data_IF_441685764100
#
_entry.id   IF_441685764100
#
_cell.length_a   1.000
_cell.length_b   1.000
_cell.length_c   1.000
_cell.angle_alpha   90.00
_cell.angle_beta   90.00
_cell.angle_gamma   90.00
#
_symmetry.space_group_name_H-M   'P 1'
#
loop_
_entity.id
_entity.type
_entity.pdbx_description
1 polymer ?
#
# COMPACT_ATOMS: atom_id res chain seq x y z
N UNK A 1 -9.35 -11.64 -10.15
CA UNK A 1 -10.82 -10.98 -10.01
C UNK A 1 -10.84 -10.04 -8.85
N UNK A 2 -11.02 -8.56 -9.62
CA UNK A 2 -10.92 -7.02 -9.29
C UNK A 2 -12.11 -7.05 -8.79
N UNK A 3 -11.69 -6.52 -7.33
CA UNK A 3 -12.70 -5.51 -6.32
C UNK A 3 -13.26 -4.27 -7.21
N UNK A 4 -14.92 -4.55 -7.02
CA UNK A 4 -15.99 -3.97 -7.70
C UNK A 4 -16.04 -2.12 -7.26
N UNK A 5 -15.50 -1.92 -5.87
CA UNK A 5 -15.10 -0.69 -5.04
C UNK A 5 -13.89 -0.05 -4.53
N UNK A 6 -13.77 0.76 -4.32
CA UNK A 6 -12.43 1.89 -3.61
C UNK A 6 -12.49 1.63 -1.97
N UNK A 7 -14.07 1.19 -1.65
CA UNK A 7 -14.08 0.84 -0.61
C UNK A 7 -13.67 -0.88 0.39
N UNK A 8 -13.23 -1.45 -1.34
CA UNK A 8 -12.52 -3.04 -0.92
C UNK A 8 -11.49 -2.88 -0.66
N UNK A 9 -10.70 -1.50 -1.48
CA UNK A 9 -9.06 -1.35 -0.92
C UNK A 9 -9.26 -0.90 0.38
N UNK A 10 -9.76 -0.05 0.98
CA UNK A 10 -9.57 0.44 2.12
C UNK A 10 -9.77 -0.34 3.59
N UNK A 11 -10.61 -1.58 3.09
CA UNK A 11 -11.16 -2.75 4.04
C UNK A 11 -9.39 -3.44 3.79
N UNK A 12 -9.02 -4.30 2.34
CA UNK A 12 -7.72 -4.64 2.48
C UNK A 12 -6.20 -4.54 2.55
N UNK A 13 -6.65 -2.90 2.86
CA UNK A 13 -4.92 -2.05 2.67
C UNK A 13 -4.89 -2.08 4.58
N UNK A 14 -3.78 -2.98 5.20
CA UNK A 14 -3.23 -2.77 6.47
C UNK A 14 -2.79 -1.43 6.98
N UNK A 15 -2.43 -0.82 5.99
CA UNK A 15 -2.04 0.96 6.09
C UNK A 15 -3.01 2.07 6.27
N UNK A 16 -3.15 2.89 7.12
CA UNK A 16 -3.92 4.16 7.27
C UNK A 16 -3.13 5.38 5.93
N UNK A 17 -3.70 6.23 5.39
CA UNK A 17 -2.61 6.95 4.33
C UNK A 17 -2.95 8.42 5.13
N UNK A 18 -2.30 8.91 5.23
CA UNK A 18 -2.97 10.49 5.69
C UNK A 18 -1.72 11.74 4.55
N UNK A 19 -3.04 12.37 4.40
CA UNK A 19 -2.30 13.19 2.75
C UNK A 19 -2.28 14.99 3.34
N UNK A 20 -2.42 15.06 4.70
CA UNK A 20 -3.10 16.53 5.60
C UNK A 20 -4.23 17.00 4.51
N UNK A 21 -4.45 18.09 5.52
CA UNK A 21 -5.16 19.01 4.71
C UNK A 21 -4.96 20.10 3.37
N UNK A 22 -6.14 20.13 2.62
CA UNK A 22 -5.89 20.85 1.29
C UNK A 22 -5.93 22.48 1.76
N UNK A 23 -4.92 23.00 1.21
CA UNK A 23 -5.58 24.31 1.40
C UNK A 23 -6.05 24.69 -0.49
N UNK A 24 -7.29 25.56 -0.39
CA UNK A 24 -7.47 26.47 -1.31
C UNK A 24 -6.80 27.81 -1.67
N UNK A 25 -6.09 27.73 -2.44
CA UNK A 25 -5.27 28.89 -2.47
C UNK A 25 -5.80 30.10 -3.53
N UNK A 26 -5.07 31.60 -4.25
CA UNK A 26 -6.08 32.33 -3.89
C UNK A 26 -6.50 32.67 -5.73
N UNK A 27 -6.64 31.32 -6.45
CA UNK A 27 -6.88 31.10 -7.51
C UNK A 27 -7.73 29.73 -7.86
N UNK A 28 -8.21 29.01 -7.07
CA UNK A 28 -9.04 27.88 -6.52
C UNK A 28 -8.26 27.01 -7.00
N UNK A 29 -6.75 26.83 -7.18
CA UNK A 29 -5.91 25.75 -6.96
C UNK A 29 -6.26 25.32 -5.44
N UNK A 30 -6.04 23.52 -5.55
CA UNK A 30 -5.85 22.80 -4.12
C UNK A 30 -4.24 22.79 -4.45
N UNK A 31 -3.37 23.25 -3.45
CA UNK A 31 -2.36 22.81 -2.54
C UNK A 31 -2.49 21.91 -1.60
N UNK A 32 -1.49 20.80 -1.85
CA UNK A 32 -1.46 20.05 -0.81
C UNK A 32 -0.63 20.89 -0.06
N UNK A 33 -0.57 20.97 1.34
CA UNK A 33 0.37 21.73 2.31
C UNK A 33 1.12 20.37 2.84
N UNK A 34 0.98 19.25 3.34
CA UNK A 34 1.45 18.42 3.78
C UNK A 34 2.19 17.09 2.86
N UNK A 35 3.30 16.91 3.23
CA UNK A 35 3.64 15.42 2.46
C UNK A 35 2.60 13.80 2.67
N UNK A 36 2.59 13.31 1.73
CA UNK A 36 1.76 11.89 2.03
C UNK A 36 2.56 11.18 3.60
N UNK A 37 1.79 10.79 4.26
CA UNK A 37 2.05 9.77 5.67
C UNK A 37 1.51 8.58 5.29
N UNK A 38 2.43 7.33 5.87
CA UNK A 38 0.84 6.37 5.80
C UNK A 38 1.35 5.69 7.75
N UNK A 39 0.43 4.68 8.02
CA UNK A 39 0.78 4.22 9.32
C UNK A 39 0.22 3.01 9.09
N UNK A 40 0.55 2.27 10.51
CA UNK A 40 -0.35 1.14 10.39
C UNK A 40 -1.66 0.92 10.59
N UNK A 41 -2.60 0.54 9.79
CA UNK A 41 -4.17 0.33 10.64
C UNK A 41 -4.28 0.22 11.62
N UNK A 42 -5.26 0.77 12.77
CA UNK A 42 -5.45 0.20 13.94
C UNK A 42 -6.36 -0.80 14.06
N UNK A 43 -7.42 -1.22 12.99
CA UNK A 43 -7.79 -2.64 12.80
C UNK A 43 -7.10 -3.18 11.97
N UNK A 44 -7.25 -4.42 12.30
CA UNK A 44 -6.48 -5.66 11.56
C UNK A 44 -7.83 -5.73 10.02
N UNK A 45 -6.50 -6.24 8.72
CA UNK A 45 -7.89 -6.43 7.91
C UNK A 45 -8.71 -7.47 7.94
N UNK A 46 -9.02 -8.06 8.95
CA UNK A 46 -9.59 -9.42 9.04
C UNK A 46 -11.11 -8.63 9.73
N UNK A 47 -10.58 -7.94 10.93
CA UNK A 47 -11.33 -6.88 11.29
C UNK A 47 -12.27 -5.64 11.01
N UNK A 48 -11.74 -5.30 9.34
CA UNK A 48 -12.23 -4.58 8.67
C UNK A 48 -12.74 -5.59 7.85
N UNK A 49 -12.94 -6.81 7.15
CA UNK A 49 -13.55 -7.31 6.72
C UNK A 49 -14.82 -8.12 7.77
N UNK A 50 -15.09 -8.50 8.90
CA UNK A 50 -15.79 -9.05 9.57
C UNK A 50 -17.01 -7.31 9.72
N UNK A 51 -16.06 -5.69 9.96
CA UNK A 51 -17.16 -4.64 9.88
C UNK A 51 -18.08 -4.44 8.69
N UNK A 52 -17.85 -5.18 7.45
CA UNK A 52 -18.37 -5.16 6.32
C UNK A 52 -19.84 -5.36 6.38
N UNK A 53 -20.82 -4.26 6.17
CA UNK A 53 -21.87 -4.79 6.12
C UNK A 53 -23.01 -5.32 5.05
N UNK A 54 -22.50 -5.15 4.16
CA UNK A 54 -22.75 -6.17 2.68
C UNK A 54 -21.90 -6.95 2.49
N UNK A 55 -22.76 -8.24 2.62
CA UNK A 55 -22.67 -10.03 2.33
C UNK A 55 -21.70 -10.70 1.39
N UNK A 56 -22.17 -9.13 0.51
CA UNK A 56 -21.75 -9.83 -0.66
C UNK A 56 -19.71 -9.22 -0.59
N UNK A 57 -19.58 -8.01 -0.47
CA UNK A 57 -18.65 -7.28 -0.72
C UNK A 57 -17.85 -7.56 0.43
N UNK A 58 -18.34 -8.37 1.62
CA UNK A 58 -17.24 -9.24 2.84
C UNK A 58 -17.20 -10.15 2.30
N UNK A 59 -17.87 -11.51 1.75
CA UNK A 59 -17.60 -12.85 0.66
C UNK A 59 -16.38 -11.89 0.08
N UNK A 60 -16.47 -11.06 -1.11
CA UNK A 60 -15.32 -10.64 -1.73
C UNK A 60 -14.27 -10.84 -1.05
N UNK A 61 -13.76 -9.76 -0.28
CA UNK A 61 -12.77 -9.20 0.31
C UNK A 61 -12.49 -10.67 1.23
N UNK A 62 -12.98 -11.29 1.79
CA UNK A 62 -12.33 -12.34 2.57
C UNK A 62 -11.77 -13.69 1.79
N UNK A 63 -12.47 -13.51 0.50
CA UNK A 63 -11.70 -14.14 -0.47
C UNK A 63 -10.11 -13.73 -0.94
N UNK A 64 -10.32 -12.37 -1.67
CA UNK A 64 -9.30 -11.79 -2.20
C UNK A 64 -7.85 -11.67 -0.70
N UNK A 65 -8.28 -11.86 0.21
CA UNK A 65 -7.31 -11.65 1.31
C UNK A 65 -6.96 -13.36 1.74
N UNK A 66 -7.51 -14.36 0.98
CA UNK A 66 -7.41 -15.26 1.41
C UNK A 66 -6.26 -15.66 0.53
N UNK A 67 -6.54 -15.19 -1.03
CA UNK A 67 -5.39 -14.73 -1.99
C UNK A 67 -4.38 -14.29 -2.15
N UNK A 68 -4.07 -13.12 -1.49
CA UNK A 68 -3.27 -12.52 -1.54
C UNK A 68 -2.21 -12.72 -0.18
N UNK A 69 -2.87 -13.37 1.07
CA UNK A 69 -1.68 -14.13 1.75
C UNK A 69 -1.14 -14.92 1.04
N UNK A 70 -1.75 -16.03 0.49
CA UNK A 70 -1.00 -17.67 0.04
C UNK A 70 -0.24 -17.36 -0.87
N UNK A 71 -0.68 -16.12 -1.79
CA UNK A 71 0.42 -15.95 -2.76
C UNK A 71 1.59 -15.21 -2.97
N UNK A 72 2.55 -16.36 -3.11
CA UNK A 72 4.23 -16.41 -2.76
C UNK A 72 4.57 -14.95 -4.07
N UNK A 73 3.88 -14.47 -4.97
CA UNK A 73 4.52 -13.26 -6.02
C UNK A 73 3.67 -11.92 -4.87
N UNK A 74 3.29 -12.26 -4.34
CA UNK A 74 2.90 -10.95 -3.03
C UNK A 74 3.36 -11.00 -1.73
N UNK A 75 3.82 -9.36 -1.81
CA UNK A 75 4.36 -9.22 -0.39
C UNK A 75 3.49 -9.21 0.51
N UNK A 76 2.56 -9.25 -0.08
CA UNK A 76 1.52 -8.54 0.88
C UNK A 76 1.19 -8.95 2.30
N UNK A 77 1.78 -10.46 2.88
CA UNK A 77 1.91 -11.22 3.43
C UNK A 77 2.56 -10.71 5.02
N UNK A 78 3.59 -10.52 4.05
CA UNK A 78 5.15 -9.66 5.12
C UNK A 78 4.57 -8.62 5.42
N UNK A 79 3.57 -7.50 5.03
CA UNK A 79 3.09 -6.52 5.26
C UNK A 79 1.92 -6.54 6.49
N UNK A 80 1.46 -7.79 6.50
CA UNK A 80 0.46 -8.07 7.62
C UNK A 80 0.91 -8.72 8.97
N UNK A 81 2.18 -9.50 8.55
CA UNK A 81 3.11 -10.17 9.68
C UNK A 81 3.43 -8.77 10.14
N UNK A 82 4.41 -7.84 9.57
CA UNK A 82 5.11 -6.14 10.08
C UNK A 82 3.77 -5.78 10.79
N UNK A 83 2.32 -5.44 10.42
CA UNK A 83 1.50 -4.83 11.24
C UNK A 83 1.07 -5.53 12.16
N UNK A 84 0.99 -6.54 12.50
CA UNK A 84 0.79 -7.53 13.77
C UNK A 84 1.95 -7.57 14.73
N UNK A 85 3.48 -7.81 14.10
CA UNK A 85 4.34 -7.03 14.97
C UNK A 85 4.43 -5.59 15.65
N UNK A 86 4.11 -4.97 14.50
CA UNK A 86 3.78 -3.54 15.50
C UNK A 86 5.39 -2.68 15.84
N UNK A 87 6.11 -2.96 15.06
CA UNK A 87 7.88 -2.52 15.40
C UNK A 87 7.95 -1.41 15.25
N UNK A 88 7.27 -0.59 14.19
CA UNK A 88 7.43 0.84 13.74
C UNK A 88 6.92 1.63 13.07
N UNK A 89 5.95 2.81 13.14
CA UNK A 89 5.60 3.35 12.15
C UNK A 89 6.09 3.94 11.18
N UNK A 90 5.95 3.37 10.07
CA UNK A 90 7.03 4.54 8.83
C UNK A 90 6.57 5.62 8.96
N UNK A 91 7.96 6.30 8.17
CA UNK A 91 7.89 7.10 8.02
C UNK A 91 7.77 8.19 6.48
N UNK A 92 7.06 8.74 6.18
CA UNK A 92 7.03 9.38 4.56
C UNK A 92 8.06 9.34 3.59
N UNK A 93 9.51 9.11 4.20
CA UNK A 93 10.54 9.32 3.59
C UNK A 93 11.17 7.88 3.31
N UNK A 94 10.83 7.05 4.23
CA UNK A 94 11.55 5.76 4.70
C UNK A 94 10.87 4.71 3.95
N UNK A 95 9.40 4.90 3.51
CA UNK A 95 8.50 4.31 2.85
C UNK A 95 9.14 3.38 1.40
N UNK A 96 9.61 4.26 1.06
CA UNK A 96 10.14 4.09 -0.54
C UNK A 96 12.29 3.53 -0.81
N UNK A 97 12.66 4.28 0.56
CA UNK A 97 14.03 4.03 0.56
C UNK A 97 14.78 2.65 1.64
N UNK A 98 13.80 2.52 2.14
CA UNK A 98 13.90 1.15 3.53
C UNK A 98 13.35 0.15 3.04
N UNK A 99 14.41 -0.62 2.80
CA UNK A 99 14.75 -2.18 2.31
C UNK A 99 13.35 -3.22 3.17
N UNK A 100 13.45 -2.41 4.38
CA UNK A 100 12.16 -3.67 4.85
C UNK A 100 10.78 -2.97 4.45
N UNK A 101 10.77 -1.84 3.81
CA UNK A 101 9.89 -1.85 3.25
C UNK A 101 9.31 -2.04 1.65
N UNK A 102 10.47 -2.37 0.80
CA UNK A 102 10.48 -3.49 -0.40
C UNK A 102 9.22 -4.04 -0.85
N UNK A 103 7.98 -3.73 -1.78
CA UNK A 103 7.09 -4.11 -1.99
C UNK A 103 5.72 -3.47 -1.33
N UNK A 104 5.91 -2.14 -1.09
CA UNK A 104 4.98 -1.78 -0.03
C UNK A 104 3.31 -1.72 -0.89
N UNK A 105 3.85 -1.03 -2.02
CA UNK A 105 2.16 -1.14 -2.75
C UNK A 105 1.22 -2.30 -2.80
N UNK A 106 1.91 -3.69 -2.82
CA UNK A 106 1.25 -4.80 -2.36
C UNK A 106 0.03 -4.53 -1.31
N UNK A 107 0.72 -3.76 0.06
CA UNK A 107 -0.36 -3.16 0.58
C UNK A 107 -0.86 -2.08 0.57
N UNK A 108 -0.46 -0.88 0.09
CA UNK A 108 -1.25 -0.23 -0.06
C UNK A 108 -2.14 -0.13 -1.13
N UNK A 109 -2.06 -1.08 -2.19
CA UNK A 109 -3.25 -1.44 -3.30
C UNK A 109 -3.23 -2.08 -4.02
N UNK A 110 -3.07 -3.59 -3.25
CA UNK A 110 -3.26 -4.86 -2.93
C UNK A 110 -3.99 -4.96 -4.41
N UNK A 111 -5.25 -4.53 -5.01
CA UNK A 111 -5.84 -4.71 -6.27
C UNK A 111 -5.08 -4.19 -7.57
N UNK A 112 -4.13 -3.65 -7.72
CA UNK A 112 -2.98 -3.05 -8.08
C UNK A 112 -1.74 -3.55 -8.49
N UNK A 113 -1.14 -4.15 -7.24
CA UNK A 113 -0.20 -4.79 -7.01
C UNK A 113 -0.21 -5.82 -6.79
N UNK A 114 -0.59 -6.88 -6.99
CA UNK A 114 -0.85 -7.92 -6.77
C UNK A 114 0.17 -8.72 -6.67
N UNK A 115 1.15 -8.40 -7.59
CA UNK A 115 2.55 -9.16 -7.58
C UNK A 115 3.87 -8.34 -7.44
N UNK A 116 4.59 -8.60 -6.34
CA UNK A 116 6.03 -7.67 -6.39
C UNK A 116 6.48 -7.09 -7.48
N UNK A 117 6.69 -8.35 -8.52
CA UNK A 117 7.16 -7.37 -9.96
C UNK A 117 6.69 -6.25 -10.09
N UNK A 118 5.37 -6.09 -10.18
CA UNK A 118 4.57 -4.99 -10.13
C UNK A 118 4.95 -3.50 -9.68
N UNK A 119 5.90 -3.71 -8.07
CA UNK A 119 6.47 -2.67 -7.46
C UNK A 119 7.00 -2.04 -7.87
N UNK A 120 7.49 -0.91 -8.12
CA UNK A 120 8.12 0.34 -8.30
C UNK A 120 8.94 0.18 -7.30
N UNK A 121 8.65 0.33 -5.66
CA UNK A 121 10.02 -0.16 -5.08
C UNK A 121 10.79 -1.12 -4.73
N UNK A 122 10.60 -1.81 -5.80
CA UNK A 122 11.70 -3.44 -5.99
C UNK A 122 12.42 -2.38 -7.30
N UNK A 123 11.80 -1.55 -7.66
CA UNK A 123 12.93 -0.75 -9.19
C UNK A 123 14.05 0.24 -8.31
N UNK A 124 15.26 -0.50 -8.04
CA UNK A 124 16.39 0.60 -7.74
C UNK A 124 16.48 1.39 -8.31
N UNK A 125 16.45 2.62 -8.12
CA UNK A 125 16.83 3.81 -9.23
C UNK A 125 18.67 3.50 -9.66
N UNK A 126 19.17 2.64 -8.83
CA UNK A 126 20.09 2.45 -9.43
C UNK A 126 20.63 1.62 -10.60
N UNK A 127 19.58 1.01 -10.76
CA UNK A 127 19.39 0.16 -12.02
C UNK A 127 19.12 1.33 -13.74
N UNK A 128 18.34 2.35 -13.21
CA UNK A 128 18.00 3.46 -14.22
C UNK A 128 19.24 4.51 -14.30
N UNK A 129 20.60 4.36 -13.51
CA UNK A 129 21.60 4.91 -13.93
C UNK A 129 22.94 4.46 -14.29
N UNK A 130 23.04 3.35 -14.59
CA UNK A 130 23.94 2.56 -15.22
C UNK A 130 24.10 2.51 -16.54
N UNK A 131 22.96 3.17 -17.37
CA UNK A 131 23.04 3.40 -18.92
C UNK A 131 23.43 4.68 -19.05
N UNK A 132 24.50 5.08 -19.04
CA UNK A 132 25.38 6.65 -19.13
C UNK A 132 26.12 6.89 -18.88
N UNK A 133 27.66 5.68 -18.91
CA UNK A 133 29.10 6.34 -19.15
C UNK A 133 29.85 4.77 -19.15
N UNK A 134 29.86 4.44 -21.13
CA UNK A 134 31.06 3.58 -21.28
C UNK A 134 32.38 4.49 -21.03
N UNK A 135 33.05 4.59 -20.49
CA UNK A 135 34.56 4.96 -20.79
C UNK A 135 35.05 4.83 -21.95
N UNK A 136 35.42 5.32 -23.32
CA UNK A 136 36.39 5.67 -24.23
C UNK A 136 37.83 6.21 -23.84
#
# INVERSE_FOLDING_TARGET
MITKGEEDILILRPLDIHTGDYQKKQHGYRVRTSSFRVSWSSKSVQEKINGVTDAASRRRCALAYTQLIRDNRSDYNKFIQMRDVAQKNPWPYEIYSNEAYKGIECALWPNLYYSHDLCESHIDGTASRQSGKSPT
#
